data_IF_604987328576
#
_entry.id   IF_604987328576
#
_cell.length_a   1.000
_cell.length_b   1.000
_cell.length_c   1.000
_cell.angle_alpha   90.00
_cell.angle_beta   90.00
_cell.angle_gamma   90.00
#
_symmetry.space_group_name_H-M   'P 1'
#
loop_
_entity.id
_entity.type
_entity.pdbx_description
1 polymer ?
#
# COMPACT_ATOMS: atom_id res chain seq x y z
N UNK A 1 18.26 1.67 -22.01
CA UNK A 1 17.99 1.60 -20.84
C UNK A 1 17.47 2.93 -20.55
N UNK A 2 16.07 3.64 -20.98
CA UNK A 2 16.17 4.69 -20.41
C UNK A 2 16.22 5.26 -18.98
N UNK A 3 16.97 5.51 -18.07
CA UNK A 3 17.27 6.17 -16.85
C UNK A 3 15.73 6.31 -16.54
N UNK A 4 15.07 7.77 -17.14
CA UNK A 4 13.96 7.75 -16.84
C UNK A 4 12.90 6.74 -16.37
N UNK A 5 12.28 6.31 -16.95
CA UNK A 5 11.62 4.83 -17.14
C UNK A 5 11.97 4.22 -15.93
N UNK A 6 13.22 3.80 -15.51
CA UNK A 6 14.21 3.63 -13.85
C UNK A 6 13.58 4.28 -12.79
N UNK A 7 13.85 5.75 -13.04
CA UNK A 7 13.24 6.53 -11.85
C UNK A 7 12.04 6.70 -11.56
N UNK A 8 11.21 6.32 -13.08
CA UNK A 8 9.62 6.20 -12.92
C UNK A 8 9.22 5.07 -11.87
N UNK A 9 9.72 4.08 -12.11
CA UNK A 9 9.56 2.65 -11.22
C UNK A 9 9.49 3.04 -9.95
N UNK A 10 10.77 3.29 -9.83
CA UNK A 10 11.40 3.68 -8.34
C UNK A 10 10.57 4.58 -7.50
N UNK A 11 9.99 5.78 -8.19
CA UNK A 11 8.79 6.57 -7.43
C UNK A 11 7.67 5.97 -7.26
N UNK A 12 7.27 5.08 -8.25
CA UNK A 12 5.95 4.60 -8.21
C UNK A 12 5.65 3.85 -6.70
N UNK A 13 6.73 2.18 -7.26
CA UNK A 13 7.26 1.81 -5.80
C UNK A 13 7.51 2.32 -4.55
N UNK A 14 8.14 3.09 -4.33
CA UNK A 14 7.93 4.30 -3.23
C UNK A 14 6.45 4.86 -3.05
N UNK A 15 5.69 5.13 -3.90
CA UNK A 15 4.70 5.62 -3.85
C UNK A 15 3.64 4.62 -3.19
N UNK A 16 3.54 3.52 -3.80
CA UNK A 16 2.44 2.33 -3.11
C UNK A 16 2.76 1.65 -1.63
N UNK A 17 4.13 1.73 -1.73
CA UNK A 17 4.46 1.40 -0.13
C UNK A 17 4.62 2.19 0.93
N UNK A 18 4.42 3.09 0.74
CA UNK A 18 4.09 4.24 2.09
C UNK A 18 2.48 4.36 2.23
N UNK A 19 1.97 4.11 0.61
CA UNK A 19 0.58 3.46 0.44
C UNK A 19 0.05 2.24 1.97
N UNK A 20 0.55 1.69 1.26
CA UNK A 20 0.49 0.03 2.04
C UNK A 20 0.60 0.24 3.94
N UNK A 21 2.11 1.28 3.63
CA UNK A 21 2.65 1.29 5.33
C UNK A 21 1.54 2.24 6.38
N UNK A 22 0.78 3.13 5.71
CA UNK A 22 -0.52 3.91 6.16
C UNK A 22 -1.49 2.92 6.33
N UNK A 23 -2.03 2.27 5.53
CA UNK A 23 -2.70 1.73 6.04
C UNK A 23 -2.95 0.54 6.72
N UNK A 24 -1.74 -0.09 7.02
CA UNK A 24 -1.48 -0.89 8.06
C UNK A 24 -1.07 -0.09 9.80
N UNK A 25 -0.89 1.03 9.39
CA UNK A 25 -1.01 2.00 10.25
C UNK A 25 -2.35 2.18 11.02
N UNK A 26 -3.24 2.51 9.80
CA UNK A 26 -4.57 2.27 10.12
C UNK A 26 -5.19 1.15 10.87
N UNK A 27 -5.04 0.41 9.92
CA UNK A 27 -5.86 -1.26 11.12
C UNK A 27 -5.36 -1.34 12.16
N UNK A 28 -3.74 -1.02 12.92
CA UNK A 28 -3.30 -1.12 14.25
C UNK A 28 -3.97 -0.09 14.63
N UNK A 29 -4.48 1.08 14.61
CA UNK A 29 -4.98 2.10 14.87
C UNK A 29 -6.49 1.74 15.34
N UNK A 30 -7.21 1.19 14.42
CA UNK A 30 -8.91 0.93 14.69
C UNK A 30 -8.67 -0.31 15.29
N UNK A 31 -7.56 -1.41 15.52
CA UNK A 31 -7.85 -2.59 16.48
C UNK A 31 -7.20 -1.91 17.90
N UNK A 32 -6.13 -1.06 18.14
CA UNK A 32 -6.02 -0.65 19.54
C UNK A 32 -7.24 0.34 20.08
N UNK A 33 -7.68 0.89 19.02
CA UNK A 33 -9.39 1.55 19.50
C UNK A 33 -10.41 0.67 19.64
N UNK A 34 -10.45 -0.24 19.68
CA UNK A 34 -11.47 -1.10 19.43
C UNK A 34 -12.60 -1.12 18.48
N UNK A 35 -12.29 -0.42 17.60
CA UNK A 35 -13.08 0.27 15.67
C UNK A 35 -12.86 -1.00 15.39
N UNK A 36 -13.10 -2.35 15.77
CA UNK A 36 -13.05 -3.66 14.68
C UNK A 36 -14.07 -3.63 13.97
N UNK A 37 -15.06 -2.66 13.56
CA UNK A 37 -16.12 -2.27 12.32
C UNK A 37 -15.30 -1.96 11.34
N UNK A 38 -13.97 -1.50 11.66
CA UNK A 38 -13.73 -0.54 10.34
C UNK A 38 -12.68 -1.74 9.67
N UNK A 39 -12.12 -2.68 10.26
CA UNK A 39 -10.94 -3.32 10.12
C UNK A 39 -11.25 -3.92 8.88
N UNK A 40 -12.19 -4.85 8.55
CA UNK A 40 -12.47 -5.47 7.70
C UNK A 40 -12.73 -4.45 6.33
N UNK A 41 -12.87 -3.15 6.47
CA UNK A 41 -12.81 -2.29 4.69
C UNK A 41 -11.64 -1.75 4.71
N UNK A 42 -10.33 -1.61 6.23
CA UNK A 42 -9.33 -1.58 6.14
C UNK A 42 -8.63 -2.69 5.25
N UNK A 43 -8.69 -3.40 5.56
CA UNK A 43 -8.10 -4.86 4.99
C UNK A 43 -8.31 -5.39 3.47
N UNK A 44 -9.69 -4.98 3.06
CA UNK A 44 -9.71 -4.90 1.81
C UNK A 44 -8.70 -3.86 0.92
N UNK A 45 -9.19 -2.48 1.41
CA UNK A 45 -7.75 -1.95 1.16
C UNK A 45 -6.39 -1.53 0.60
N UNK A 46 -5.80 -2.77 1.99
CA UNK A 46 -4.62 -2.86 1.81
C UNK A 46 -4.32 -3.93 1.04
N UNK A 47 -5.39 -4.89 0.85
CA UNK A 47 -5.02 -6.06 -0.84
C UNK A 47 -4.89 -5.36 -1.88
N UNK A 48 -5.88 -4.27 -2.42
CA UNK A 48 -5.73 -3.61 -3.26
C UNK A 48 -4.12 -2.80 -3.59
N UNK A 49 -4.05 -2.37 -2.41
CA UNK A 49 -2.41 -1.80 -2.36
C UNK A 49 -1.50 -3.03 -2.23
N UNK A 50 -1.65 -3.85 -2.02
CA UNK A 50 -0.55 -4.51 -2.33
C UNK A 50 -0.57 -5.07 -3.57
N UNK A 51 -1.57 -5.16 -4.30
CA UNK A 51 -1.75 -6.04 -5.73
C UNK A 51 -1.17 -5.22 -6.38
N UNK A 52 -1.57 -3.88 -6.14
CA UNK A 52 -1.03 -2.43 -6.98
C UNK A 52 0.71 -2.57 -6.87
N UNK A 53 1.16 -2.64 -5.25
CA UNK A 53 2.44 -2.66 -5.53
C UNK A 53 3.50 -3.77 -6.29
N UNK A 54 2.56 -5.45 -5.83
CA UNK A 54 3.16 -5.95 -6.74
C UNK A 54 3.42 -5.94 -8.40
N UNK A 55 2.06 -5.08 -8.89
CA UNK A 55 2.42 -4.62 -10.23
C UNK A 55 3.71 -3.58 -11.14
N UNK A 56 4.08 -3.10 -9.74
CA UNK A 56 5.65 -2.33 -10.15
C UNK A 56 6.97 -3.00 -9.70
N UNK A 57 6.25 -4.73 -9.38
CA UNK A 57 7.57 -5.50 -9.61
C UNK A 57 7.51 -6.22 -11.03
N UNK A 58 6.15 -6.55 -11.03
CA UNK A 58 5.77 -7.12 -12.27
C UNK A 58 6.44 -6.47 -14.11
N UNK A 59 6.57 -5.40 -14.19
CA UNK A 59 6.79 -4.11 -14.83
C UNK A 59 7.96 -3.56 -15.31
#
# INVERSE_FOLDING_TARGET
MDQAIGLRKIFARKHYISRVRSCQKKIRQAISRGKTQEVPSLLAQLEIMQRNLEATYQS
#
